data_IF_225126791385
#
_entry.id   IF_225126791385
#
_cell.length_a   1.000
_cell.length_b   1.000
_cell.length_c   1.000
_cell.angle_alpha   90.00
_cell.angle_beta   90.00
_cell.angle_gamma   90.00
#
_symmetry.space_group_name_H-M   'P 1'
#
loop_
_entity.id
_entity.type
_entity.pdbx_description
1 polymer ?
#
# COMPACT_ATOMS: atom_id res chain seq x y z
N UNK A 1 -5.34 5.20 11.47
CA UNK A 1 -4.30 4.58 11.45
C UNK A 1 -4.88 3.05 11.67
N UNK A 2 -6.19 3.00 12.37
CA UNK A 2 -6.57 1.38 13.15
C UNK A 2 -7.59 0.83 11.57
N UNK A 3 -8.28 1.83 10.48
CA UNK A 3 -8.94 1.43 9.59
C UNK A 3 -8.36 0.82 8.00
N UNK A 4 -6.81 1.29 7.85
CA UNK A 4 -5.91 0.90 7.21
C UNK A 4 -5.04 -0.06 7.60
N UNK A 5 -4.82 -0.44 9.07
CA UNK A 5 -4.26 -1.29 9.40
C UNK A 5 -5.83 -3.10 9.04
N UNK A 6 -6.68 -2.15 9.20
CA UNK A 6 -7.74 -3.26 8.75
C UNK A 6 -7.78 -3.62 7.32
N UNK A 7 -7.57 -2.70 6.41
CA UNK A 7 -7.52 -2.88 5.21
C UNK A 7 -6.22 -3.74 4.90
N UNK A 8 -5.40 -3.39 5.26
CA UNK A 8 -3.98 -4.29 5.06
C UNK A 8 -4.02 -5.57 5.83
N UNK A 9 -4.72 -5.99 6.34
CA UNK A 9 -5.25 -7.31 6.82
C UNK A 9 -6.05 -8.29 6.16
N UNK A 10 -6.93 -7.53 5.34
CA UNK A 10 -7.67 -8.36 4.20
C UNK A 10 -6.42 -8.43 3.01
N UNK A 11 -5.92 -7.71 3.13
CA UNK A 11 -4.91 -7.57 1.03
C UNK A 11 -4.11 -8.55 1.63
N UNK A 12 -3.34 -8.93 2.77
CA UNK A 12 -2.53 -9.76 3.10
C UNK A 12 -3.01 -11.30 3.36
N UNK A 13 -5.02 -11.47 3.46
CA UNK A 13 -4.78 -12.89 3.58
C UNK A 13 -5.49 -13.28 2.40
N UNK A 14 -3.90 -13.64 1.88
CA UNK A 14 -3.78 -14.98 0.17
C UNK A 14 -3.25 -13.78 -0.33
N UNK A 15 -2.30 -13.16 -0.11
CA UNK A 15 -1.21 -12.27 -1.23
C UNK A 15 0.14 -13.31 -0.92
N UNK A 16 0.49 -13.56 -1.91
CA UNK A 16 2.04 -13.78 -2.16
C UNK A 16 3.05 -12.81 -1.78
N UNK A 17 2.38 -11.33 -2.00
CA UNK A 17 3.77 -10.18 -2.16
C UNK A 17 2.41 -9.35 -1.10
N UNK A 18 3.03 -8.62 -0.49
CA UNK A 18 1.92 -6.84 -0.48
C UNK A 18 3.80 -6.18 -0.43
N UNK A 19 3.32 -4.99 -1.26
CA UNK A 19 3.99 -3.64 -1.50
C UNK A 19 2.99 -3.03 -0.55
N UNK A 20 4.04 -1.97 0.22
CA UNK A 20 3.47 -0.86 1.06
C UNK A 20 4.39 0.24 0.60
N UNK A 21 3.67 1.55 -0.37
CA UNK A 21 3.96 2.59 -0.56
C UNK A 21 4.45 3.41 0.92
N UNK A 22 5.32 3.81 0.95
CA UNK A 22 5.50 4.93 1.68
C UNK A 22 7.08 5.04 2.29
N UNK A 23 8.05 6.26 2.88
CA UNK A 23 9.24 6.31 3.75
C UNK A 23 9.78 5.27 4.58
N UNK A 24 11.19 4.92 4.04
CA UNK A 24 11.62 4.36 5.37
C UNK A 24 11.93 4.45 6.51
N UNK A 25 11.32 6.05 7.03
CA UNK A 25 11.62 6.68 8.03
C UNK A 25 10.13 6.93 8.74
N UNK A 26 9.19 6.02 7.94
CA UNK A 26 8.06 6.74 8.39
C UNK A 26 7.33 5.37 9.34
N UNK A 27 7.43 5.03 10.60
CA UNK A 27 7.19 4.18 11.57
C UNK A 27 5.47 3.44 10.96
N UNK A 28 5.16 4.22 10.57
CA UNK A 28 3.03 3.77 10.06
C UNK A 28 3.54 2.75 8.94
N UNK A 29 4.21 3.40 8.12
CA UNK A 29 4.51 2.24 6.76
C UNK A 29 5.54 0.51 7.05
N UNK A 30 6.32 1.00 8.14
CA UNK A 30 7.06 -0.12 8.54
C UNK A 30 5.84 -1.07 9.36
N UNK A 31 4.53 -0.44 10.50
CA UNK A 31 4.08 -1.19 10.88
C UNK A 31 3.12 -1.76 9.78
N UNK A 32 2.34 -1.24 8.92
CA UNK A 32 1.42 -1.81 7.66
C UNK A 32 2.78 -2.89 7.12
N UNK A 33 3.53 -3.13 6.82
CA UNK A 33 4.43 -3.88 6.31
C UNK A 33 4.39 -5.08 7.48
N UNK A 34 4.67 -4.54 8.90
CA UNK A 34 4.75 -5.88 9.99
C UNK A 34 2.76 -6.76 10.03
N UNK A 35 2.07 -5.64 9.43
CA UNK A 35 0.49 -5.77 9.65
C UNK A 35 0.21 -6.59 8.40
N UNK A 36 0.57 -6.74 7.49
CA UNK A 36 0.46 -7.71 6.22
C UNK A 36 0.96 -9.00 6.34
N UNK A 37 2.37 -9.27 7.00
CA UNK A 37 3.23 -10.17 7.29
C UNK A 37 1.91 -11.31 8.05
N UNK A 38 1.57 -10.47 9.50
CA UNK A 38 0.85 -11.28 10.13
C UNK A 38 -0.14 -11.45 10.09
N UNK A 39 -0.98 -10.88 8.65
CA UNK A 39 -2.39 -11.23 8.07
C UNK A 39 -2.04 -12.57 7.65
N UNK A 40 -1.22 -12.90 7.31
CA UNK A 40 -0.68 -14.32 6.36
C UNK A 40 -0.43 -13.88 4.75
N UNK A 41 0.26 -12.73 4.23
CA UNK A 41 1.09 -12.55 3.17
C UNK A 41 2.43 -13.09 2.83
N UNK A 42 2.64 -14.14 1.82
CA UNK A 42 4.21 -14.72 2.00
C UNK A 42 5.13 -13.90 1.77
N UNK A 43 4.84 -12.73 1.44
CA UNK A 43 6.17 -11.36 1.18
C UNK A 43 5.41 -9.96 1.55
N UNK A 44 6.17 -9.68 2.53
CA UNK A 44 5.51 -7.80 2.67
C UNK A 44 6.83 -7.04 2.60
N UNK A 45 7.23 -5.80 1.55
CA UNK A 45 8.27 -5.16 1.51
C UNK A 45 7.47 -3.63 1.61
N UNK A 46 8.48 -3.15 1.68
CA UNK A 46 8.57 -1.51 1.62
C UNK A 46 9.29 -0.94 0.78
N UNK A 47 8.17 -0.16 -0.36
CA UNK A 47 9.13 0.83 -1.31
C UNK A 47 8.32 1.87 -1.45
N UNK A 48 9.71 3.37 -1.82
CA UNK A 48 9.22 4.52 -1.84
C UNK A 48 8.60 4.94 -3.27
N UNK A 49 8.76 4.38 -4.33
CA UNK A 49 8.03 4.40 -5.76
C UNK A 49 7.89 3.29 -6.25
N UNK A 50 7.60 3.38 -7.65
CA UNK A 50 7.51 2.15 -8.65
C UNK A 50 9.18 1.86 -8.83
N UNK A 51 9.97 2.70 -9.49
CA UNK A 51 11.60 2.23 -9.28
C UNK A 51 12.22 1.78 -8.57
N UNK A 52 11.92 1.58 -7.40
CA UNK A 52 12.56 0.83 -6.10
C UNK A 52 11.99 -0.79 -5.81
N UNK A 53 11.09 -1.16 -6.72
CA UNK A 53 10.72 -2.76 -6.81
C UNK A 53 11.46 -3.60 -7.49
N UNK A 54 12.00 -4.29 -7.03
CA UNK A 54 13.04 -5.34 -6.79
C UNK A 54 12.08 -6.01 -7.51
N UNK A 55 12.03 -6.69 -8.80
CA UNK A 55 11.29 -7.27 -9.67
C UNK A 55 12.05 -9.10 -9.45
N UNK A 56 12.61 -9.30 -8.49
CA UNK A 56 13.20 -10.78 -8.35
C UNK A 56 11.75 -11.05 -7.24
N UNK A 57 10.61 -10.38 -6.58
CA UNK A 57 10.38 -10.18 -5.69
C UNK A 57 9.18 -11.44 -6.16
N UNK A 58 8.68 -11.06 -7.29
CA UNK A 58 7.55 -11.42 -8.14
C UNK A 58 7.35 -12.87 -8.66
N UNK A 59 8.78 -13.33 -8.53
CA UNK A 59 8.92 -14.73 -8.64
C UNK A 59 7.72 -15.40 -8.36
N UNK A 60 7.02 -16.62 -8.96
CA UNK A 60 5.68 -16.96 -8.36
C UNK A 60 4.66 -16.21 -7.90
N UNK A 61 4.61 -14.82 -7.68
CA UNK A 61 3.80 -14.29 -7.60
C UNK A 61 2.33 -14.37 -8.67
N UNK A 62 1.15 -14.54 -7.92
CA UNK A 62 -0.17 -14.59 -8.74
C UNK A 62 -0.88 -13.26 -7.96
N UNK A 63 -0.96 -13.24 -6.82
CA UNK A 63 -1.60 -12.35 -6.00
C UNK A 63 -0.57 -11.02 -5.44
N UNK A 64 -0.87 -9.72 -6.04
CA UNK A 64 0.28 -8.32 -5.31
C UNK A 64 -0.70 -7.79 -4.93
N UNK A 65 -0.82 -7.71 -3.40
CA UNK A 65 -1.28 -6.97 -2.40
C UNK A 65 -0.76 -5.21 -2.72
N UNK A 66 -1.60 -4.41 -2.78
CA UNK A 66 -1.08 -2.62 -3.17
C UNK A 66 -1.58 -2.43 -1.74
N UNK A 67 -0.49 -1.36 -0.90
CA UNK A 67 -1.48 -0.27 -0.25
C UNK A 67 -0.51 0.86 0.28
N UNK A 68 -0.89 1.77 0.42
CA UNK A 68 0.06 2.87 0.71
C UNK A 68 -0.28 3.49 1.89
N UNK A 69 1.33 4.30 2.72
CA UNK A 69 0.93 5.09 4.16
C UNK A 69 -0.12 6.35 3.69
N UNK A 70 -0.48 6.58 4.89
CA UNK A 70 -1.61 8.04 4.54
C UNK A 70 -1.09 9.32 4.00
N UNK A 71 0.47 9.29 3.81
CA UNK A 71 1.25 10.34 3.08
C UNK A 71 1.67 10.04 1.89
N UNK A 72 1.49 9.09 0.92
CA UNK A 72 2.11 8.66 -0.13
C UNK A 72 0.55 9.31 -1.28
N UNK A 73 1.38 10.08 -2.04
CA UNK A 73 0.44 10.42 -3.08
C UNK A 73 -0.40 9.26 -3.77
N UNK A 74 -1.30 9.84 -4.27
CA UNK A 74 -1.85 8.21 -5.44
C UNK A 74 -1.33 8.48 -6.80
N UNK A 75 -0.16 9.39 -7.55
CA UNK A 75 0.25 9.40 -8.45
C UNK A 75 1.42 8.01 -8.18
N UNK A 76 1.58 7.62 -7.24
CA UNK A 76 2.79 6.80 -6.58
C UNK A 76 2.21 5.43 -6.60
N UNK A 77 0.69 4.86 -6.17
CA UNK A 77 0.12 4.14 -5.96
C UNK A 77 -0.34 4.06 -7.64
N UNK A 78 -1.12 4.73 -8.22
CA UNK A 78 -0.89 4.34 -9.85
C UNK A 78 0.68 4.24 -10.51
N UNK A 79 1.71 4.90 -10.64
CA UNK A 79 2.84 4.23 -10.67
C UNK A 79 3.65 2.98 -10.69
N UNK A 80 2.93 2.30 -9.71
CA UNK A 80 3.10 0.81 -9.03
C UNK A 80 2.92 0.45 -10.16
N UNK A 81 1.34 0.97 -10.19
CA UNK A 81 0.62 -0.40 -10.98
C UNK A 81 0.77 -0.59 -12.40
N UNK A 82 1.01 0.87 -13.34
CA UNK A 82 1.24 0.59 -14.36
C UNK A 82 2.51 0.18 -14.66
N UNK A 83 3.94 0.04 -13.72
CA UNK A 83 5.06 -0.89 -13.97
C UNK A 83 4.97 -1.90 -13.93
N UNK A 84 3.85 -2.55 -13.19
CA UNK A 84 3.47 -4.04 -12.98
C UNK A 84 2.63 -4.31 -14.28
N UNK A 85 1.79 -3.42 -14.96
CA UNK A 85 1.34 -3.44 -16.05
C UNK A 85 1.83 -3.48 -17.22
N UNK A 86 3.00 -3.15 -17.22
CA UNK A 86 4.06 -3.33 -18.29
C UNK A 86 4.51 -4.35 -18.85
N UNK A 87 4.40 -5.31 -17.65
CA UNK A 87 5.16 -6.60 -17.24
C UNK A 87 4.19 -7.85 -17.29
N UNK A 88 3.41 -7.72 -16.43
CA UNK A 88 2.26 -8.45 -16.57
C UNK A 88 0.61 -8.22 -17.15
N UNK A 89 -0.02 -8.99 -16.74
CA UNK A 89 -1.62 -8.80 -17.38
C UNK A 89 -1.80 -8.87 -16.28
N UNK A 90 -2.54 -7.41 -15.75
CA UNK A 90 -3.21 -7.08 -14.17
C UNK A 90 -4.21 -6.63 -14.19
N UNK A 91 -5.07 -7.46 -13.39
CA UNK A 91 -6.59 -7.10 -12.68
C UNK A 91 -6.38 -6.68 -12.16
N UNK A 92 -6.73 -5.27 -11.64
CA UNK A 92 -6.84 -3.82 -10.31
C UNK A 92 -8.30 -4.49 -9.86
N UNK A 93 -8.18 -4.75 -8.38
CA UNK A 93 -9.46 -4.96 -7.66
C UNK A 93 -9.22 -3.67 -6.52
N UNK A 94 -9.96 -2.93 -6.36
CA UNK A 94 -10.24 -2.11 -5.06
C UNK A 94 -10.63 -2.81 -3.97
N UNK A 95 -10.00 -3.30 -2.79
CA UNK A 95 -10.56 -3.34 -1.60
C UNK A 95 -10.96 -2.21 -0.55
N UNK A 96 -12.46 -2.08 -0.99
CA UNK A 96 -13.29 -1.47 0.48
C UNK A 96 -13.07 -1.76 1.91
N UNK A 97 -12.58 -1.55 2.99
CA UNK A 97 -12.57 -2.14 3.67
C UNK A 97 -13.65 -0.55 4.81
N UNK A 98 -13.80 0.30 4.52
CA UNK A 98 -14.44 1.53 4.78
C UNK A 98 -14.89 2.67 3.86
N UNK A 99 -15.47 3.20 3.91
CA UNK A 99 -15.60 4.58 3.62
C UNK A 99 -15.47 5.77 4.62
N UNK A 100 -13.81 6.10 5.04
CA UNK A 100 -13.69 7.49 5.61
C UNK A 100 -14.62 8.39 4.91
N UNK A 101 -14.91 9.56 5.82
CA UNK A 101 -15.19 10.84 5.21
C UNK A 101 -14.75 11.79 6.15
N UNK A 102 -13.33 11.74 6.51
CA UNK A 102 -12.89 13.20 7.35
C UNK A 102 -12.25 14.11 6.59
N UNK A 103 -12.71 15.43 7.05
CA UNK A 103 -12.38 16.46 6.44
C UNK A 103 -12.14 17.36 7.58
N UNK A 104 -10.66 18.03 7.62
CA UNK A 104 -10.00 18.68 8.51
C UNK A 104 -10.16 19.87 8.35
N UNK A 105 -10.88 20.63 9.28
CA UNK A 105 -11.00 22.15 9.18
C UNK A 105 -10.15 22.88 9.71
N UNK A 106 -9.22 24.12 8.49
CA UNK A 106 -8.39 24.82 9.36
C UNK A 106 -8.46 25.29 10.45
N UNK A 107 -7.69 25.50 11.06
CA UNK A 107 -7.83 26.57 12.52
C UNK A 107 -7.68 28.25 11.47
N UNK A 108 -9.20 28.81 12.54
CA UNK A 108 -9.23 30.39 12.11
C UNK A 108 -8.14 31.03 12.05
N UNK A 109 -6.76 30.57 12.61
CA UNK A 109 -5.83 31.45 13.15
C UNK A 109 -4.83 31.40 12.12
N UNK A 110 -5.00 30.85 10.72
CA UNK A 110 -4.35 31.00 9.69
C UNK A 110 -5.04 31.40 8.39
N UNK A 111 -5.80 31.84 8.52
CA UNK A 111 -6.74 32.68 7.68
C UNK A 111 -6.65 34.10 7.43
N UNK A 112 -6.03 34.46 7.30
CA UNK A 112 -5.05 35.83 7.96
C UNK A 112 -3.96 36.23 7.52
#
# INVERSE_FOLDING_TARGET
TTNRQEAVKVIGEGADLVLVIGAETSSNSKRLVEVALRAGASRSELIAAAENIDWAWFEGVETLGLTAGASAPEDLVQGVIDACRDRFDVTVQSVATANETVTFKLPRVLAG
#
